data_IF_059931214556
#
_entry.id   IF_059931214556
#
_cell.length_a   1.000
_cell.length_b   1.000
_cell.length_c   1.000
_cell.angle_alpha   90.00
_cell.angle_beta   90.00
_cell.angle_gamma   90.00
#
_symmetry.space_group_name_H-M   'P 1'
#
loop_
_entity.id
_entity.type
_entity.pdbx_description
1 polymer ?
#
# COMPACT_ATOMS: atom_id res chain seq x y z
N UNK A 1 16.41 11.28 3.01
CA UNK A 1 15.92 11.84 1.89
C UNK A 1 14.26 11.32 2.17
N UNK A 2 13.12 12.58 1.85
CA UNK A 2 12.02 12.20 1.59
C UNK A 2 10.61 12.81 0.30
N UNK A 3 9.88 12.53 0.41
CA UNK A 3 9.11 12.85 -0.50
C UNK A 3 8.12 13.38 -0.67
N UNK A 4 7.73 13.64 0.20
CA UNK A 4 6.40 14.47 0.97
C UNK A 4 6.64 16.20 0.62
N UNK A 5 6.30 16.97 -0.43
CA UNK A 5 6.48 18.07 -0.66
C UNK A 5 7.31 18.45 -1.60
N UNK A 6 7.99 17.27 -2.56
CA UNK A 6 9.19 17.94 -3.15
C UNK A 6 8.84 17.12 -4.97
N UNK A 7 9.83 17.61 -6.05
CA UNK A 7 9.37 17.17 -6.83
C UNK A 7 8.99 15.51 -7.51
N UNK A 8 8.36 14.74 -7.59
CA UNK A 8 8.16 13.51 -7.57
C UNK A 8 7.15 13.07 -8.78
N UNK A 9 7.67 11.94 -9.23
CA UNK A 9 6.73 11.09 -10.27
C UNK A 9 5.90 10.83 -10.21
N UNK A 10 4.85 11.07 -10.67
CA UNK A 10 3.62 10.82 -11.08
C UNK A 10 3.15 9.94 -12.21
N UNK A 11 2.04 9.14 -12.43
CA UNK A 11 1.36 8.41 -13.37
C UNK A 11 0.00 8.32 -13.22
N UNK A 12 -0.22 7.69 -14.13
CA UNK A 12 -2.15 7.58 -13.71
C UNK A 12 -2.86 6.03 -14.29
N UNK A 13 -3.35 5.68 -13.00
CA UNK A 13 -3.46 4.20 -13.50
C UNK A 13 -4.58 4.27 -14.60
N UNK A 14 -5.13 3.36 -15.01
CA UNK A 14 -6.67 2.84 -15.64
C UNK A 14 -7.99 3.77 -15.40
N UNK A 15 -7.93 3.62 -14.04
CA UNK A 15 -9.61 4.33 -13.25
C UNK A 15 -8.72 6.04 -13.63
N UNK A 16 -7.73 6.49 -13.96
CA UNK A 16 -7.74 7.78 -13.52
C UNK A 16 -7.33 8.62 -12.66
N UNK A 17 -6.92 7.44 -11.78
CA UNK A 17 -6.28 7.68 -10.20
C UNK A 17 -4.64 7.86 -10.33
N UNK A 18 -4.37 9.02 -9.74
CA UNK A 18 -2.88 9.42 -9.63
C UNK A 18 -2.28 8.12 -8.98
N UNK A 19 -0.97 8.20 -9.33
CA UNK A 19 0.20 6.79 -8.36
C UNK A 19 1.28 7.56 -8.53
N UNK A 20 1.99 8.02 -7.55
CA UNK A 20 3.70 8.19 -7.49
C UNK A 20 4.78 7.33 -7.49
N UNK A 21 6.05 7.92 -7.66
CA UNK A 21 7.17 7.05 -7.23
C UNK A 21 6.91 6.37 -6.06
N UNK A 22 6.60 7.44 -4.80
CA UNK A 22 6.64 7.21 -3.58
C UNK A 22 5.62 5.91 -3.37
N UNK A 23 4.69 6.00 -3.60
CA UNK A 23 3.49 4.78 -3.55
C UNK A 23 3.97 3.66 -3.73
N UNK A 24 4.57 3.14 -4.70
CA UNK A 24 5.47 1.87 -5.24
C UNK A 24 6.55 1.93 -4.08
N UNK A 25 7.36 2.61 -3.80
CA UNK A 25 8.29 2.55 -2.82
C UNK A 25 7.92 2.14 -1.22
N UNK A 26 6.53 2.81 -0.53
CA UNK A 26 6.30 2.44 0.01
C UNK A 26 5.49 1.37 0.41
N UNK A 27 5.00 0.71 -0.74
CA UNK A 27 4.59 -0.83 -1.03
C UNK A 27 5.78 -1.66 -0.98
N UNK A 28 6.91 -1.74 -1.37
CA UNK A 28 7.92 -2.51 -1.56
C UNK A 28 8.42 -2.47 -0.16
N UNK A 29 8.76 -1.33 0.36
CA UNK A 29 9.29 -1.18 1.79
C UNK A 29 8.33 -2.06 2.67
N UNK A 30 6.64 -2.14 2.81
CA UNK A 30 5.64 -2.65 3.58
C UNK A 30 5.97 -4.26 3.76
N UNK A 31 5.32 -4.70 1.91
CA UNK A 31 5.62 -6.02 1.65
C UNK A 31 7.09 -6.56 2.28
N UNK A 32 8.28 -6.05 1.59
CA UNK A 32 9.47 -6.58 2.31
C UNK A 32 9.58 -7.13 3.88
N UNK A 33 9.28 -5.55 4.43
CA UNK A 33 9.31 -5.44 6.33
C UNK A 33 8.18 -6.51 6.72
N UNK A 34 7.04 -6.74 6.36
CA UNK A 34 5.91 -7.03 6.71
C UNK A 34 6.16 -8.84 6.80
N UNK A 35 6.13 -9.02 5.53
CA UNK A 35 6.57 -10.41 5.01
C UNK A 35 7.97 -11.09 5.63
N UNK A 36 8.71 -10.30 5.85
CA UNK A 36 10.02 -10.87 6.42
C UNK A 36 9.57 -11.61 7.93
N UNK A 37 8.79 -10.30 8.59
CA UNK A 37 8.20 -10.63 10.01
C UNK A 37 7.46 -11.57 10.06
N UNK A 38 6.30 -11.72 9.39
CA UNK A 38 5.39 -12.98 8.82
C UNK A 38 5.22 -13.46 7.76
N UNK A 39 6.12 -14.57 7.63
CA UNK A 39 6.24 -15.09 5.92
C UNK A 39 4.92 -15.94 6.12
N UNK A 40 4.18 -16.18 6.89
CA UNK A 40 2.99 -16.64 6.57
C UNK A 40 1.78 -16.29 6.09
N UNK A 41 1.60 -15.14 6.41
CA UNK A 41 0.69 -13.95 6.04
C UNK A 41 0.68 -13.62 4.38
N UNK A 42 -0.48 -13.61 3.84
CA UNK A 42 -0.78 -13.07 2.56
C UNK A 42 -0.21 -11.42 2.16
N UNK A 43 -0.53 -10.96 1.04
CA UNK A 43 -0.31 -9.53 0.89
C UNK A 43 -1.04 -9.52 -0.17
N UNK A 44 -2.07 -7.96 0.09
CA UNK A 44 -2.76 -7.48 -0.74
C UNK A 44 -2.63 -5.97 -0.73
N UNK A 45 -1.84 -5.14 -1.81
CA UNK A 45 -1.93 -3.68 -2.06
C UNK A 45 -2.50 -3.33 -3.25
N UNK A 46 -2.98 -1.99 -3.34
CA UNK A 46 -3.24 -1.27 -4.48
C UNK A 46 -2.27 -1.06 -5.50
N UNK A 47 -1.28 -1.10 -5.42
CA UNK A 47 0.25 -0.73 -6.10
C UNK A 47 1.14 -2.02 -6.10
N UNK A 48 1.00 -3.64 -5.82
CA UNK A 48 0.99 -4.43 -6.15
C UNK A 48 0.29 -5.48 -6.92
N UNK A 49 0.54 -5.85 -8.21
CA UNK A 49 -0.53 -7.44 -8.99
C UNK A 49 -0.70 -8.02 -7.95
N UNK A 50 -2.27 -8.24 -7.94
CA UNK A 50 -2.75 -9.45 -6.49
C UNK A 50 -2.44 -10.70 -7.16
N UNK A 51 -1.65 -11.63 -6.37
CA UNK A 51 -1.53 -13.09 -6.26
C UNK A 51 -2.70 -13.98 -5.57
N UNK A 52 -3.46 -14.21 -6.55
CA UNK A 52 -4.71 -15.37 -5.94
C UNK A 52 -3.95 -16.40 -4.87
N UNK A 53 -2.97 -16.43 -4.56
CA UNK A 53 -2.24 -17.44 -3.78
C UNK A 53 -2.36 -16.98 -2.44
N UNK A 54 -2.64 -15.90 -2.10
CA UNK A 54 -2.91 -14.70 -0.80
C UNK A 54 -4.33 -15.72 -0.39
N UNK A 55 -5.26 -15.79 -1.17
CA UNK A 55 -6.73 -16.37 -0.78
C UNK A 55 -6.69 -17.71 -0.15
N UNK A 56 -4.92 -18.49 -0.19
CA UNK A 56 -4.88 -19.75 0.66
C UNK A 56 -4.24 -19.44 1.83
N UNK A 57 -3.78 -18.16 2.45
CA UNK A 57 -3.33 -17.71 3.93
C UNK A 57 -4.53 -17.38 4.64
N UNK A 58 -4.63 -18.08 5.66
CA UNK A 58 -5.58 -17.76 6.77
C UNK A 58 -5.38 -15.81 7.05
N UNK A 59 -4.39 -15.39 7.15
CA UNK A 59 -4.20 -14.05 7.10
C UNK A 59 -3.46 -13.13 6.28
N UNK A 60 -3.90 -11.90 6.46
CA UNK A 60 -3.14 -11.24 5.13
C UNK A 60 -3.02 -9.70 5.85
N UNK A 61 -1.99 -9.12 5.14
CA UNK A 61 -2.22 -7.49 5.22
C UNK A 61 -3.03 -7.04 4.63
N UNK A 62 -3.30 -6.16 4.01
CA UNK A 62 -4.42 -5.52 3.12
C UNK A 62 -4.03 -3.83 3.20
N UNK A 63 -3.12 -3.44 2.41
CA UNK A 63 -2.27 -1.89 2.46
C UNK A 63 -2.99 -1.05 1.32
N UNK A 64 -2.91 0.14 1.75
CA UNK A 64 -3.07 1.40 0.70
C UNK A 64 -1.51 2.21 1.34
N UNK A 65 -0.77 1.90 0.27
CA UNK A 65 0.89 3.08 0.47
C UNK A 65 0.66 4.64 0.73
N UNK A 66 -0.34 5.19 -0.02
CA UNK A 66 -0.42 6.11 0.21
C UNK A 66 -2.56 6.56 -0.13
N UNK A 67 -2.64 6.48 0.76
CA UNK A 67 -4.47 6.80 0.74
C UNK A 67 -4.37 8.69 0.93
N UNK A 68 -5.51 8.84 -0.19
CA UNK A 68 -5.37 10.14 -0.94
C UNK A 68 -4.32 11.23 -1.72
N UNK A 69 -3.61 9.89 -2.39
CA UNK A 69 -2.47 10.10 -3.33
C UNK A 69 -2.40 11.82 -3.76
N UNK A 70 -3.90 12.54 -4.29
CA UNK A 70 -4.08 13.83 -5.19
C UNK A 70 -3.64 14.69 -4.26
N UNK A 71 -3.84 14.84 -2.52
CA UNK A 71 -3.30 15.63 -1.55
C UNK A 71 -1.99 15.36 -1.01
N UNK A 72 -1.12 14.42 -1.38
CA UNK A 72 -0.14 13.83 -1.21
C UNK A 72 1.04 14.87 -2.59
N UNK A 73 0.36 14.59 -3.55
CA UNK A 73 0.79 15.74 -4.67
C UNK A 73 0.55 16.69 -4.10
N UNK A 74 -0.10 17.61 -4.24
CA UNK A 74 -0.56 18.72 -3.51
C UNK A 74 0.36 19.51 -2.55
N UNK A 75 0.65 18.34 -1.65
CA UNK A 75 1.80 18.93 -0.34
C UNK A 75 0.98 19.19 0.47
N UNK A 76 -0.68 18.82 0.79
CA UNK A 76 -1.82 18.97 1.82
C UNK A 76 -0.72 17.64 2.99
N UNK A 77 -1.93 18.12 4.35
CA UNK A 77 -1.70 17.02 5.26
C UNK A 77 -3.06 15.85 5.27
N UNK A 78 -3.66 16.34 4.30
CA UNK A 78 -4.96 15.21 4.12
C UNK A 78 -4.54 13.11 3.22
N UNK A 79 -3.38 13.21 3.73
CA UNK A 79 -3.16 11.57 3.32
C UNK A 79 -2.42 10.90 4.14
N UNK A 80 -2.76 9.82 3.87
CA UNK A 80 -2.18 8.82 5.36
C UNK A 80 -1.50 7.14 4.42
N UNK A 81 -1.08 6.60 5.26
CA UNK A 81 -0.24 5.01 4.96
C UNK A 81 -1.44 4.37 5.47
N UNK A 82 -2.48 3.21 5.14
CA UNK A 82 -3.84 1.95 5.44
C UNK A 82 -3.73 1.12 5.58
N UNK A 83 -2.99 0.92 6.49
CA UNK A 83 -2.55 -0.65 6.54
C UNK A 83 -3.68 -1.97 7.62
N UNK A 84 -4.31 -2.95 7.33
CA UNK A 84 -4.93 -3.80 8.09
C UNK A 84 -4.23 -4.72 8.43
N UNK A 85 -4.94 -6.20 8.73
CA UNK A 85 -4.76 -7.41 9.21
C UNK A 85 -6.23 -7.93 8.99
N UNK A 86 -6.31 -8.67 8.38
CA UNK A 86 -7.03 -9.25 7.77
C UNK A 86 -7.54 -10.84 8.17
N UNK A 87 -8.19 -11.54 9.15
CA UNK A 87 -8.14 -13.00 9.11
C UNK A 87 -9.31 -13.59 9.04
N UNK A 88 -9.33 -14.76 8.40
CA UNK A 88 -10.69 -15.62 7.69
C UNK A 88 -11.36 -14.85 7.03
N UNK A 89 -10.91 -13.69 6.19
CA UNK A 89 -11.99 -12.60 5.80
C UNK A 89 -12.79 -11.25 6.57
N UNK A 90 -12.00 -11.88 7.81
CA UNK A 90 -12.33 -10.36 8.90
C UNK A 90 -10.96 -10.01 9.54
N UNK A 91 -11.57 -8.27 8.92
CA UNK A 91 -10.24 -7.14 9.73
C UNK A 91 -10.08 -7.37 11.53
N UNK A 92 -9.21 -7.46 11.91
CA UNK A 92 -8.45 -8.07 12.97
C UNK A 92 -7.56 -6.44 13.64
N UNK A 93 -7.10 -5.78 12.46
CA UNK A 93 -6.40 -4.84 13.23
C UNK A 93 -6.32 -3.53 12.31
N UNK A 94 -6.33 -2.34 12.20
CA UNK A 94 -6.29 -1.45 11.22
C UNK A 94 -6.05 -0.22 12.09
#
# INVERSE_FOLDING_TARGET
MGYFRRDIKTWSKKNSSPVTEADFLVDEFLKQTLLAARPQYGWLSEETTDDLARLNKQTIFVVDPIDGTRGFIRGDNGWSISLAIVKDGVAIAG
#
